data_IF_258542863235
#
_entry.id   IF_258542863235
#
_cell.length_a   1.000
_cell.length_b   1.000
_cell.length_c   1.000
_cell.angle_alpha   90.00
_cell.angle_beta   90.00
_cell.angle_gamma   90.00
#
_symmetry.space_group_name_H-M   'P 1'
#
loop_
_entity.id
_entity.type
_entity.pdbx_description
1 polymer ?
#
# COMPACT_ATOMS: atom_id res chain seq x y z
N UNK A 1 24.28 22.03 -3.28
CA UNK A 1 24.41 20.95 -3.43
C UNK A 1 23.00 19.98 -3.51
N UNK A 2 22.24 19.84 -2.53
CA UNK A 2 21.53 19.04 -2.29
C UNK A 2 19.96 19.27 -3.28
N UNK A 3 20.26 20.36 -4.06
CA UNK A 3 18.76 20.58 -5.28
C UNK A 3 19.32 20.22 -6.46
N UNK A 4 20.83 20.24 -6.31
CA UNK A 4 21.13 19.81 -7.92
C UNK A 4 21.22 18.34 -7.55
N UNK A 5 21.99 17.46 -6.43
CA UNK A 5 21.55 16.14 -6.73
C UNK A 5 19.91 15.73 -6.88
N UNK A 6 19.26 16.13 -5.86
CA UNK A 6 17.66 15.83 -6.13
C UNK A 6 17.49 16.07 -7.59
N UNK A 7 17.31 17.41 -8.56
CA UNK A 7 17.45 17.28 -9.68
C UNK A 7 17.88 16.05 -10.59
N UNK A 8 19.12 15.36 -10.39
CA UNK A 8 20.10 14.35 -11.01
C UNK A 8 19.46 13.68 -10.84
N UNK A 9 18.68 13.31 -9.87
CA UNK A 9 18.30 11.98 -8.87
C UNK A 9 17.01 11.97 -10.07
N UNK A 10 16.29 13.02 -9.74
CA UNK A 10 14.79 12.88 -10.96
C UNK A 10 15.41 12.65 -12.40
N UNK A 11 16.24 13.34 -13.37
CA UNK A 11 16.26 13.09 -14.36
C UNK A 11 16.75 11.90 -15.04
N UNK A 12 17.75 11.36 -13.95
CA UNK A 12 18.21 9.63 -14.15
C UNK A 12 17.15 8.97 -14.42
N UNK A 13 15.77 9.06 -13.02
CA UNK A 13 15.03 8.08 -13.07
C UNK A 13 13.75 8.65 -14.16
N UNK A 14 13.91 9.49 -14.51
CA UNK A 14 12.95 9.48 -15.68
C UNK A 14 13.38 9.24 -16.89
N UNK A 15 14.80 9.06 -17.72
CA UNK A 15 15.32 9.03 -18.20
C UNK A 15 15.42 7.52 -18.65
N UNK A 16 15.74 6.60 -16.80
CA UNK A 16 15.58 5.32 -17.44
C UNK A 16 14.39 4.54 -17.50
N UNK A 17 13.38 4.94 -16.94
CA UNK A 17 11.97 4.93 -17.31
C UNK A 17 11.61 5.23 -18.79
N UNK A 18 11.72 6.05 -19.24
CA UNK A 18 10.86 6.91 -20.12
C UNK A 18 11.99 5.84 -21.52
N UNK A 19 13.10 5.71 -21.43
CA UNK A 19 13.83 4.63 -22.42
C UNK A 19 13.24 3.43 -22.19
N UNK A 20 13.15 2.54 -20.82
CA UNK A 20 12.85 1.33 -20.63
C UNK A 20 11.08 1.07 -21.23
N UNK A 21 10.45 2.37 -21.01
CA UNK A 21 8.77 2.36 -21.61
C UNK A 21 8.53 2.07 -23.02
N UNK A 22 9.29 3.38 -23.57
CA UNK A 22 9.66 3.77 -24.71
C UNK A 22 10.20 2.67 -26.21
N UNK A 23 10.91 2.08 -25.47
CA UNK A 23 11.84 1.07 -26.55
C UNK A 23 11.80 -0.18 -26.44
N UNK A 24 11.12 -0.89 -25.08
CA UNK A 24 10.99 -2.19 -24.95
C UNK A 24 9.52 -2.68 -25.75
N UNK A 25 9.57 -2.93 -26.19
CA UNK A 25 8.49 -3.64 -26.82
C UNK A 25 7.76 -5.26 -26.51
N UNK A 26 8.55 -5.53 -25.47
CA UNK A 26 7.79 -6.97 -24.84
C UNK A 26 7.37 -6.49 -23.62
N UNK A 27 6.63 -6.63 -23.20
CA UNK A 27 5.61 -6.40 -22.26
C UNK A 27 6.36 -7.13 -20.78
N UNK A 28 7.08 -8.35 -21.09
CA UNK A 28 7.25 -9.00 -19.89
C UNK A 28 8.71 -8.84 -19.88
N UNK A 29 9.85 -8.19 -20.60
CA UNK A 29 10.84 -7.33 -20.48
C UNK A 29 10.97 -5.85 -20.03
N UNK A 30 9.82 -5.45 -20.52
CA UNK A 30 9.85 -4.07 -19.85
C UNK A 30 9.12 -4.13 -18.44
N UNK A 31 8.02 -4.91 -18.29
CA UNK A 31 7.72 -4.87 -16.46
C UNK A 31 8.84 -5.16 -16.11
N UNK A 32 9.83 -6.56 -16.56
CA UNK A 32 10.60 -7.02 -15.81
C UNK A 32 12.19 -5.59 -15.41
N UNK A 33 12.15 -4.74 -16.58
CA UNK A 33 13.13 -4.06 -16.36
C UNK A 33 12.80 -2.43 -15.40
N UNK A 34 11.08 -2.15 -15.68
CA UNK A 34 10.80 -1.51 -14.49
C UNK A 34 11.03 -1.99 -13.10
N UNK A 35 10.69 -3.19 -12.78
CA UNK A 35 10.50 -3.75 -11.42
C UNK A 35 12.09 -3.31 -10.81
N UNK A 36 13.30 -3.69 -11.62
CA UNK A 36 14.16 -3.93 -11.28
C UNK A 36 15.01 -2.52 -11.19
N UNK A 37 14.25 -1.75 -12.11
CA UNK A 37 14.44 -0.09 -11.81
C UNK A 37 14.11 0.43 -10.05
N UNK A 38 13.04 -0.14 -10.06
CA UNK A 38 11.90 0.19 -9.14
C UNK A 38 12.61 -0.61 -7.45
N UNK A 39 13.06 -1.92 -7.83
CA UNK A 39 13.39 -2.10 -6.74
C UNK A 39 14.96 -2.07 -6.38
N UNK A 40 16.24 -1.66 -7.42
CA UNK A 40 17.25 -1.30 -7.20
C UNK A 40 16.91 0.08 -6.58
N UNK A 41 16.03 1.17 -6.87
CA UNK A 41 16.20 2.68 -6.14
C UNK A 41 15.77 2.49 -4.45
N UNK A 42 14.46 1.55 -4.25
CA UNK A 42 13.82 1.40 -3.37
C UNK A 42 15.05 0.32 -2.17
N UNK A 43 15.49 -0.22 -2.84
CA UNK A 43 17.00 -0.79 -2.19
C UNK A 43 17.87 0.03 -1.71
N UNK A 44 18.71 1.12 -2.44
CA UNK A 44 20.05 1.76 -2.30
C UNK A 44 18.96 2.93 -1.10
N UNK A 45 17.49 3.29 -0.99
CA UNK A 45 17.11 4.07 -0.41
C UNK A 45 16.99 3.15 0.67
N UNK A 46 17.00 2.31 1.44
CA UNK A 46 16.48 1.28 2.29
C UNK A 46 15.18 1.49 2.82
N UNK A 47 13.99 1.62 1.48
CA UNK A 47 12.72 1.53 1.40
C UNK A 47 11.82 0.20 0.67
N UNK A 48 12.75 -0.71 0.47
CA UNK A 48 12.25 -1.61 -0.11
C UNK A 48 11.46 -2.24 0.78
N UNK A 49 12.29 -2.85 1.98
CA UNK A 49 11.26 -3.67 3.16
C UNK A 49 9.84 -2.46 3.46
N UNK A 50 9.42 -1.24 3.66
CA UNK A 50 8.55 -0.67 3.84
C UNK A 50 7.62 -0.35 2.95
N UNK A 51 8.07 -0.39 1.44
CA UNK A 51 7.31 -0.41 0.55
C UNK A 51 6.58 -2.43 -0.17
N UNK A 52 7.36 -3.07 0.17
CA UNK A 52 6.67 -4.82 0.33
C UNK A 52 5.79 -4.78 1.07
N UNK A 53 5.96 -4.47 2.62
CA UNK A 53 5.42 -5.23 3.41
C UNK A 53 3.78 -4.38 3.24
N UNK A 54 3.74 -2.54 3.32
CA UNK A 54 2.93 -1.78 3.47
C UNK A 54 1.77 -2.23 2.05
N UNK A 55 2.75 -2.94 0.78
CA UNK A 55 2.11 -2.83 -0.31
C UNK A 55 1.14 -4.08 0.36
N UNK A 56 1.77 -5.32 0.83
CA UNK A 56 1.03 -6.32 1.30
C UNK A 56 -0.24 -6.40 2.14
N UNK A 57 0.01 -5.54 3.17
CA UNK A 57 -1.02 -4.98 3.72
C UNK A 57 -1.90 -4.10 3.01
N UNK A 58 -2.19 -3.37 2.07
CA UNK A 58 -2.96 -2.76 0.83
C UNK A 58 -3.95 -3.94 0.23
N UNK A 59 -2.97 -5.22 -0.11
CA UNK A 59 -3.61 -5.68 -1.07
C UNK A 59 -4.06 -6.69 0.01
N UNK A 60 -3.95 -7.69 1.39
CA UNK A 60 -5.01 -8.00 2.32
C UNK A 60 -6.32 -7.24 2.36
N UNK A 61 -6.07 -5.95 2.34
CA UNK A 61 -7.27 -5.06 2.71
C UNK A 61 -8.10 -4.62 1.34
N UNK A 62 -7.52 -4.92 0.33
CA UNK A 62 -8.23 -5.09 -1.02
C UNK A 62 -8.63 -6.54 -1.28
N UNK A 63 -7.89 -7.87 -1.18
CA UNK A 63 -8.63 -9.04 -1.03
C UNK A 63 -10.09 -9.74 0.09
N UNK A 64 -9.59 -8.67 0.87
CA UNK A 64 -11.02 -8.56 1.68
C UNK A 64 -12.15 -7.67 1.63
N UNK A 65 -11.95 -6.98 1.00
CA UNK A 65 -12.81 -6.07 0.45
C UNK A 65 -13.63 -6.31 -0.22
N UNK A 66 -12.66 -7.14 -0.92
CA UNK A 66 -13.36 -8.02 -2.74
C UNK A 66 -13.83 -9.23 -2.17
N UNK A 67 -14.12 -9.59 -0.91
CA UNK A 67 -14.64 -10.90 -0.47
C UNK A 67 -15.87 -10.54 0.29
N UNK A 68 -15.54 -9.44 1.40
CA UNK A 68 -16.86 -8.52 1.23
C UNK A 68 -18.05 -8.19 0.37
N UNK A 69 -17.15 -7.56 -0.49
CA UNK A 69 -18.30 -7.09 -1.53
C UNK A 69 -18.81 -8.27 -2.59
N UNK A 70 -18.04 -9.37 -2.56
CA UNK A 70 -18.78 -10.36 -3.47
C UNK A 70 -20.26 -11.29 -3.15
N UNK A 71 -19.60 -11.11 -0.94
CA UNK A 71 -21.26 -11.50 -0.59
C UNK A 71 -22.24 -10.72 -0.41
N UNK A 72 -22.35 -9.44 -0.39
CA UNK A 72 -23.36 -8.41 -0.50
C UNK A 72 -23.99 -8.09 -2.29
N UNK A 73 -22.81 -8.85 -3.87
CA UNK A 73 -23.00 -8.49 -4.84
C UNK A 73 -23.88 -9.86 -5.15
N UNK A 74 -24.63 -10.06 -4.60
CA UNK A 74 -25.14 -11.62 -5.02
C UNK A 74 -26.10 -11.37 -7.17
N UNK A 75 -26.21 -10.31 -7.11
CA UNK A 75 -26.83 -9.97 -8.72
C UNK A 75 -25.33 -9.55 -9.64
N UNK A 76 -24.38 -9.26 -9.03
CA UNK A 76 -23.01 -8.92 -10.27
C UNK A 76 -23.59 -7.54 -10.87
N UNK A 77 -23.77 -6.98 -10.17
CA UNK A 77 -24.00 -5.55 -11.07
C UNK A 77 -22.55 -4.75 -10.86
N UNK A 78 -21.87 -5.22 -10.28
CA UNK A 78 -20.81 -3.57 -10.20
C UNK A 78 -19.29 -4.41 -10.85
N UNK A 79 -19.56 -5.28 -11.49
CA UNK A 79 -18.42 -6.12 -12.62
C UNK A 79 -18.20 -5.31 -13.97
N UNK A 80 -18.72 -4.16 -14.25
CA UNK A 80 -18.57 -3.36 -15.10
C UNK A 80 -17.63 -2.03 -14.96
N UNK A 81 -17.59 -2.17 -13.27
CA UNK A 81 -16.60 -0.52 -13.26
C UNK A 81 -14.93 -0.81 -12.69
N UNK A 82 -13.98 -1.43 -13.38
CA UNK A 82 -13.01 -1.89 -12.23
C UNK A 82 -12.21 -1.66 -11.15
N UNK A 83 -12.56 0.17 -11.62
CA UNK A 83 -12.00 1.34 -10.66
C UNK A 83 -12.59 1.11 -9.44
N UNK A 84 -13.86 1.50 -9.81
CA UNK A 84 -14.88 1.88 -8.64
C UNK A 84 -14.79 0.69 -7.92
N UNK A 85 -14.48 -0.79 -8.60
CA UNK A 85 -14.45 -1.83 -7.79
C UNK A 85 -13.54 -2.12 -6.59
N UNK A 86 -11.76 -1.49 -7.27
CA UNK A 86 -10.90 -1.49 -6.31
C UNK A 86 -11.26 -0.55 -5.28
N UNK A 87 -11.48 0.70 -5.63
CA UNK A 87 -11.71 1.65 -4.49
C UNK A 87 -12.89 0.67 -3.63
N UNK A 88 -13.70 0.21 -4.21
CA UNK A 88 -14.85 0.10 -2.97
C UNK A 88 -14.50 -1.18 -2.03
N UNK A 89 -13.84 -2.23 -2.66
CA UNK A 89 -13.11 -3.19 -1.75
C UNK A 89 -12.06 -2.64 -0.81
N UNK A 90 -11.20 -1.33 -1.37
CA UNK A 90 -10.20 -0.85 -0.59
C UNK A 90 -10.68 -0.20 1.02
N UNK A 91 -12.14 0.22 0.25
CA UNK A 91 -13.09 0.99 1.79
C UNK A 91 -13.74 0.00 2.63
N UNK A 92 -14.44 -1.16 1.90
CA UNK A 92 -14.92 -2.32 2.85
C UNK A 92 -13.93 -2.76 3.85
N UNK A 93 -12.84 -3.51 3.16
CA UNK A 93 -11.98 -4.18 3.36
C UNK A 93 -11.40 -3.36 4.70
N UNK A 94 -10.91 -1.81 4.21
CA UNK A 94 -10.29 -1.05 5.56
C UNK A 94 -11.02 -0.45 7.06
N UNK A 95 -12.32 -0.43 6.43
CA UNK A 95 -13.64 -0.32 7.51
C UNK A 95 -14.04 -1.55 8.50
N UNK A 96 -14.15 -2.99 7.82
CA UNK A 96 -13.77 -4.06 7.98
C UNK A 96 -13.35 -4.50 9.62
N UNK A 97 -11.43 -3.76 8.88
CA UNK A 97 -10.28 -4.43 9.82
C UNK A 97 -10.33 -2.92 10.61
N UNK A 98 -11.26 -1.75 10.64
CA UNK A 98 -10.96 -0.83 11.72
C UNK A 98 -12.05 -1.21 12.86
N UNK A 99 -13.24 -1.63 12.41
CA UNK A 99 -14.22 -1.94 13.11
C UNK A 99 -13.61 -3.47 13.82
N UNK A 100 -13.08 -4.20 13.39
CA UNK A 100 -12.23 -5.54 13.92
C UNK A 100 -10.99 -5.36 15.11
N UNK A 101 -10.25 -3.89 15.01
CA UNK A 101 -9.74 -3.39 15.69
C UNK A 101 -10.28 -3.06 16.96
N UNK A 102 -11.03 -1.94 16.48
CA UNK A 102 -11.90 -1.36 17.78
C UNK A 102 -12.21 -2.45 18.57
N UNK A 103 -13.43 -3.01 18.07
CA UNK A 103 -13.82 -4.16 19.05
C UNK A 103 -12.76 -5.17 19.62
N UNK A 104 -11.99 -5.78 19.11
CA UNK A 104 -10.61 -6.37 19.85
C UNK A 104 -10.29 -5.58 21.26
N UNK A 105 -9.90 -4.55 20.30
CA UNK A 105 -9.19 -3.51 21.75
C UNK A 105 -10.17 -3.34 22.94
N UNK A 106 -11.86 -2.84 22.54
CA UNK A 106 -12.92 -2.74 23.07
C UNK A 106 -13.00 -4.08 24.31
N UNK A 107 -13.06 -4.88 23.84
CA UNK A 107 -13.43 -5.99 24.34
C UNK A 107 -12.53 -6.91 24.87
N UNK A 108 -11.51 -7.14 24.66
CA UNK A 108 -10.27 -8.06 24.78
C UNK A 108 -8.64 -7.27 25.45
N UNK A 109 -8.65 -5.89 25.18
CA UNK A 109 -7.69 -5.38 25.54
C UNK A 109 -6.49 -5.48 24.68
N UNK A 110 -6.87 -5.98 23.10
CA UNK A 110 -6.00 -6.10 22.23
C UNK A 110 -5.57 -4.85 21.92
N UNK A 111 -3.48 -4.91 21.94
CA UNK A 111 -2.64 -3.94 21.31
C UNK A 111 -2.11 -4.52 19.96
N UNK A 112 -1.22 -3.74 19.78
CA UNK A 112 -0.36 -3.60 18.19
C UNK A 112 0.09 -5.20 18.13
N UNK A 113 0.73 -5.88 19.33
CA UNK A 113 0.88 -7.54 18.85
C UNK A 113 0.03 -8.31 18.06
N UNK A 114 -0.86 -8.12 19.08
CA UNK A 114 -2.45 -8.78 18.63
C UNK A 114 -2.70 -8.72 17.62
N UNK A 115 -2.77 -7.69 17.11
CA UNK A 115 -3.08 -7.15 15.85
C UNK A 115 -2.68 -6.92 14.43
N UNK A 116 -1.73 -7.38 14.93
CA UNK A 116 -0.21 -7.89 13.89
C UNK A 116 -0.36 -9.51 13.74
N UNK A 117 -1.05 -10.55 14.38
CA UNK A 117 -0.59 -11.64 14.23
C UNK A 117 -2.21 -12.16 13.78
N UNK A 118 -3.34 -11.26 14.40
CA UNK A 118 -4.91 -10.92 13.68
C UNK A 118 -4.40 -10.81 11.87
N UNK A 119 -3.91 -9.97 11.77
CA UNK A 119 -3.52 -9.19 10.58
C UNK A 119 -2.81 -10.34 9.52
N UNK A 120 -1.97 -11.03 10.15
CA UNK A 120 -1.34 -12.53 8.86
C UNK A 120 -2.21 -13.55 9.27
N UNK A 121 -2.88 -13.70 10.35
CA UNK A 121 -3.81 -14.88 10.04
C UNK A 121 -5.02 -14.55 9.36
N UNK A 122 -5.51 -13.66 8.82
CA UNK A 122 -6.48 -12.96 7.60
C UNK A 122 -5.60 -13.57 6.33
N UNK A 123 -4.55 -12.47 6.42
CA UNK A 123 -3.69 -13.00 5.07
C UNK A 123 -3.51 -14.36 4.72
N UNK A 124 -3.18 -14.88 5.62
CA UNK A 124 -2.91 -16.62 5.27
C UNK A 124 -4.65 -17.42 4.96
N UNK A 125 -5.95 -16.95 5.74
CA UNK A 125 -7.29 -17.16 5.32
C UNK A 125 -6.97 -17.02 4.05
N UNK A 126 -7.14 -15.19 3.12
CA UNK A 126 -7.34 -15.27 2.75
C UNK A 126 -6.43 -15.76 1.13
N UNK A 127 -5.24 -15.90 1.57
CA UNK A 127 -4.17 -15.91 0.54
C UNK A 127 -4.84 -17.84 -0.09
N UNK A 128 -4.72 -18.07 1.39
CA UNK A 128 -5.18 -20.45 1.49
C UNK A 128 -6.86 -20.05 0.33
N UNK A 129 -7.70 -19.27 0.53
CA UNK A 129 -8.83 -19.28 -0.62
C UNK A 129 -8.37 -19.11 -1.81
N UNK A 130 -7.75 -18.27 -2.06
CA UNK A 130 -7.33 -17.50 -3.39
C UNK A 130 -6.51 -18.85 -4.13
N UNK A 131 -5.79 -19.75 -3.68
CA UNK A 131 -4.94 -21.02 -3.84
C UNK A 131 -5.99 -22.01 -4.23
N UNK A 132 -7.24 -21.91 -3.46
CA UNK A 132 -7.96 -22.85 -3.70
C UNK A 132 -8.94 -22.38 -4.94
N UNK A 133 -9.28 -20.87 -5.04
CA UNK A 133 -10.06 -20.15 -5.85
C UNK A 133 -9.15 -20.63 -7.49
N UNK A 134 -7.36 -20.65 -7.26
CA UNK A 134 -7.12 -20.84 -8.66
C UNK A 134 -6.97 -22.29 -9.40
N UNK A 135 -6.85 -23.32 -8.15
CA UNK A 135 -6.83 -24.31 -8.50
C UNK A 135 -7.86 -25.24 -8.91
N UNK A 136 -9.20 -24.52 -8.68
CA UNK A 136 -10.43 -24.82 -8.74
C UNK A 136 -10.71 -24.62 -10.75
N UNK A 137 -10.08 -22.99 -10.95
CA UNK A 137 -10.38 -22.27 -12.15
C UNK A 137 -9.84 -23.02 -13.57
N UNK A 138 -8.36 -24.15 -12.74
CA UNK A 138 -7.65 -24.94 -13.51
C UNK A 138 -6.48 -23.59 -13.95
N UNK A 139 -6.01 -24.34 -15.55
CA UNK A 139 -5.22 -23.81 -16.35
C UNK A 139 -6.11 -22.33 -17.17
N UNK A 140 -6.70 -22.06 -17.54
CA UNK A 140 -7.75 -21.25 -17.73
C UNK A 140 -7.70 -19.95 -16.95
N UNK A 141 -7.48 -20.10 -15.49
CA UNK A 141 -7.74 -18.88 -14.85
C UNK A 141 -6.58 -17.86 -14.72
N UNK A 142 -5.51 -17.97 -15.14
CA UNK A 142 -4.20 -17.77 -14.66
C UNK A 142 -4.25 -16.21 -15.92
N UNK A 143 -4.23 -14.80 -15.14
CA UNK A 143 -4.55 -13.41 -15.50
C UNK A 143 -3.44 -13.51 -16.50
N UNK A 144 -2.09 -13.99 -16.26
CA UNK A 144 -1.32 -13.53 -17.09
C UNK A 144 -0.56 -13.79 -18.41
N UNK A 145 -1.40 -15.00 -18.67
CA UNK A 145 -1.87 -16.03 -20.14
C UNK A 145 -2.64 -15.00 -21.14
N UNK A 146 -3.38 -13.59 -20.13
CA UNK A 146 -4.09 -12.82 -21.62
C UNK A 146 -3.40 -11.32 -21.68
N UNK A 147 -2.05 -11.22 -21.10
CA UNK A 147 -1.64 -10.41 -21.44
C UNK A 147 -0.70 -10.18 -23.00
N UNK A 148 -0.97 -9.30 -23.55
CA UNK A 148 -0.64 -8.71 -24.73
C UNK A 148 0.86 -9.26 -24.91
N UNK A 149 1.51 -9.84 -25.75
CA UNK A 149 2.75 -9.91 -25.67
C UNK A 149 3.89 -8.68 -25.74
N UNK A 150 3.60 -8.23 -26.57
CA UNK A 150 4.07 -7.06 -27.37
C UNK A 150 3.13 -5.92 -27.51
N UNK A 151 3.63 -4.66 -27.12
CA UNK A 151 2.99 -3.50 -26.86
C UNK A 151 3.72 -2.07 -27.26
N UNK A 152 3.10 -1.77 -28.48
CA UNK A 152 4.05 0.01 -28.44
C UNK A 152 3.35 1.20 -27.79
N UNK A 153 3.97 1.44 -26.82
CA UNK A 153 3.37 2.67 -26.26
C UNK A 153 3.79 3.87 -26.98
N UNK A 154 2.93 5.25 -27.38
CA UNK A 154 3.36 6.28 -27.61
C UNK A 154 4.34 7.11 -26.72
N UNK A 155 5.10 7.69 -27.83
CA UNK A 155 6.14 8.45 -26.75
C UNK A 155 5.53 9.51 -25.91
N UNK A 156 4.59 10.21 -26.08
CA UNK A 156 3.58 11.23 -24.96
C UNK A 156 3.69 10.61 -24.09
N UNK A 157 3.08 9.17 -24.12
CA UNK A 157 2.78 8.42 -22.96
C UNK A 157 3.50 7.85 -22.17
N UNK A 158 4.53 7.55 -22.40
CA UNK A 158 6.23 6.87 -21.98
C UNK A 158 6.48 8.45 -21.24
N UNK A 159 6.25 9.19 -21.72
CA UNK A 159 6.85 11.23 -20.89
C UNK A 159 6.16 10.51 -20.14
N UNK A 160 4.62 11.19 -19.94
CA UNK A 160 3.81 11.04 -18.64
C UNK A 160 3.93 9.85 -17.40
N UNK A 161 3.85 8.53 -18.10
CA UNK A 161 4.10 7.39 -16.94
C UNK A 161 5.70 7.49 -16.91
N UNK A 162 6.86 7.90 -17.36
CA UNK A 162 8.15 7.67 -16.99
C UNK A 162 7.96 8.89 -16.01
N UNK A 163 7.70 10.64 -15.82
CA UNK A 163 7.42 10.80 -14.98
C UNK A 163 6.69 10.95 -13.50
N UNK A 164 5.62 10.31 -14.09
CA UNK A 164 4.83 9.97 -12.80
C UNK A 164 6.01 8.32 -11.77
N UNK A 165 6.50 7.87 -12.65
CA UNK A 165 7.16 6.80 -11.46
C UNK A 165 8.39 7.52 -10.81
N UNK A 166 9.14 8.43 -11.70
CA UNK A 166 9.96 8.94 -11.14
C UNK A 166 9.92 10.26 -9.70
N UNK A 167 8.63 10.48 -10.19
CA UNK A 167 8.03 11.21 -8.79
C UNK A 167 7.56 10.50 -8.08
N UNK A 168 6.85 9.41 -7.89
CA UNK A 168 6.62 8.94 -7.01
C UNK A 168 8.01 8.03 -6.43
N UNK A 169 8.63 7.27 -7.23
CA UNK A 169 9.85 6.68 -6.45
C UNK A 169 10.90 7.93 -5.54
N UNK A 170 10.55 9.19 -6.04
CA UNK A 170 11.66 10.53 -5.18
C UNK A 170 11.10 10.49 -3.84
N UNK A 171 9.63 10.32 -3.90
CA UNK A 171 9.14 10.49 -2.63
C UNK A 171 9.11 8.97 -1.83
N UNK A 172 8.89 7.84 -2.61
CA UNK A 172 9.26 6.51 -2.11
C UNK A 172 10.60 6.98 -1.13
N UNK A 173 11.84 7.35 -1.65
CA UNK A 173 12.80 7.49 -1.42
C UNK A 173 13.40 8.19 -0.05
N UNK A 174 12.88 8.98 0.27
CA UNK A 174 12.84 10.23 1.10
C UNK A 174 11.78 9.62 2.12
N UNK A 175 10.89 8.77 2.31
CA UNK A 175 10.05 8.14 3.29
C UNK A 175 10.80 7.99 4.87
N UNK A 176 12.01 8.04 5.19
CA UNK A 176 12.67 7.72 6.36
C UNK A 176 13.48 9.22 6.76
N UNK A 177 12.65 10.68 5.90
CA UNK A 177 13.27 11.75 6.45
C UNK A 177 11.72 12.39 6.87
N UNK A 178 11.40 12.69 8.51
CA UNK A 178 10.55 13.11 8.24
C UNK A 178 10.35 14.41 8.98
N UNK A 179 10.32 15.55 8.79
CA UNK A 179 10.96 16.60 9.06
C UNK A 179 9.54 17.97 9.60
N UNK A 180 8.53 17.26 9.56
CA UNK A 180 7.26 17.91 9.28
C UNK A 180 6.62 17.94 10.89
N UNK A 181 6.52 19.18 11.11
CA UNK A 181 5.70 19.28 13.06
C UNK A 181 4.72 18.30 12.72
N UNK A 182 3.56 18.57 12.11
CA UNK A 182 2.44 17.75 12.27
C UNK A 182 2.48 16.35 12.40
N UNK A 183 3.05 15.64 11.28
CA UNK A 183 3.72 14.16 10.98
C UNK A 183 4.35 13.66 12.37
N UNK A 184 5.24 14.68 12.78
CA UNK A 184 5.97 14.42 14.27
C UNK A 184 5.06 14.10 15.26
N UNK A 185 4.06 15.28 15.56
CA UNK A 185 3.39 15.89 16.30
C UNK A 185 2.16 14.75 16.94
N UNK A 186 2.01 14.53 15.97
CA UNK A 186 0.00 13.91 15.23
C UNK A 186 -0.09 12.72 14.89
N UNK A 187 0.84 12.55 13.54
CA UNK A 187 0.69 11.38 13.16
C UNK A 187 1.56 10.27 13.28
N UNK A 188 2.93 10.48 13.94
CA UNK A 188 3.73 9.44 14.06
C UNK A 188 3.38 8.89 15.59
N UNK A 189 3.06 9.78 16.50
CA UNK A 189 2.93 9.70 17.78
C UNK A 189 1.94 8.44 18.48
N UNK A 190 0.91 7.96 17.64
CA UNK A 190 -0.05 6.40 17.87
C UNK A 190 0.83 5.75 18.38
N UNK A 191 2.10 5.11 17.23
CA UNK A 191 2.60 3.97 18.04
C UNK A 191 3.32 4.30 19.48
N UNK A 192 3.72 5.33 19.94
CA UNK A 192 4.00 5.50 21.11
C UNK A 192 2.86 5.31 22.16
N UNK A 193 1.61 5.95 22.00
CA UNK A 193 0.22 5.85 22.51
C UNK A 193 -0.50 4.76 22.58
N UNK A 194 0.11 4.13 21.50
CA UNK A 194 -0.37 2.04 21.11
C UNK A 194 0.81 1.46 21.58
N UNK A 195 1.78 1.41 21.80
CA UNK A 195 2.92 0.56 22.36
C UNK A 195 2.61 0.23 23.65
N UNK A 196 1.84 0.88 25.12
CA UNK A 196 2.34 0.99 25.59
C UNK A 196 1.03 -0.42 26.25
N UNK A 197 0.71 -1.17 25.37
CA UNK A 197 0.10 -2.38 25.77
C UNK A 197 -1.59 -2.71 26.12
N UNK A 198 -1.88 -1.46 26.27
CA UNK A 198 -3.39 -2.03 26.90
C UNK A 198 -4.85 -1.42 25.23
N UNK A 199 -4.23 -1.11 24.32
CA UNK A 199 -5.17 -0.81 22.96
C UNK A 199 -5.70 0.42 22.91
N UNK A 200 -6.38 0.15 21.60
CA UNK A 200 -6.64 1.81 21.30
C UNK A 200 -7.36 2.88 22.48
N UNK A 201 -8.18 2.38 23.39
CA UNK A 201 -8.71 3.03 24.33
C UNK A 201 -8.32 2.66 25.89
N UNK A 202 -6.73 3.08 25.95
CA UNK A 202 -6.48 3.00 27.13
C UNK A 202 -5.94 4.43 27.46
N UNK A 203 -6.53 4.46 28.39
CA UNK A 203 -6.40 6.02 28.93
C UNK A 203 -5.01 6.10 29.36
N UNK A 204 -4.07 6.71 29.13
CA UNK A 204 -3.13 7.68 29.05
C UNK A 204 -2.79 8.15 30.39
N UNK A 205 -4.34 8.96 30.38
CA UNK A 205 -3.94 10.16 31.24
C UNK A 205 -3.46 11.51 30.74
N UNK A 206 -3.06 11.29 29.33
CA UNK A 206 -2.83 12.93 29.00
C UNK A 206 -3.90 13.43 28.22
N UNK A 207 -4.08 15.04 28.86
CA UNK A 207 -4.85 15.95 28.99
C UNK A 207 -4.33 16.51 27.58
N UNK A 208 -4.04 16.34 26.27
CA UNK A 208 -3.78 17.08 24.86
C UNK A 208 -5.22 16.33 23.97
N UNK A 209 -5.63 17.53 23.41
CA UNK A 209 -6.95 17.84 22.45
C UNK A 209 -6.52 17.23 21.04
N UNK A 210 -5.56 16.71 20.61
CA UNK A 210 -5.09 16.04 20.05
C UNK A 210 -5.40 14.65 20.02
N UNK A 211 -5.43 13.98 21.21
CA UNK A 211 -5.92 12.13 21.64
C UNK A 211 -7.30 12.42 21.53
N UNK A 212 -7.83 13.44 20.98
CA UNK A 212 -9.89 13.12 21.09
C UNK A 212 -9.82 12.84 19.20
N UNK A 213 -9.24 13.35 18.52
CA UNK A 213 -9.44 13.25 17.43
C UNK A 213 -9.89 11.35 17.01
N UNK A 214 -10.47 11.50 15.67
CA UNK A 214 -11.02 10.43 15.68
C UNK A 214 -9.52 9.43 14.72
N UNK A 215 -9.05 8.34 15.28
CA UNK A 215 -8.10 7.44 14.86
C UNK A 215 -8.53 6.54 14.08
N UNK A 216 -9.95 6.62 12.94
CA UNK A 216 -9.81 5.28 11.96
C UNK A 216 -8.62 5.18 11.19
N UNK A 217 -7.60 5.82 10.65
CA UNK A 217 -7.24 6.43 9.67
C UNK A 217 -5.46 5.28 10.48
N UNK A 218 -5.27 5.76 11.66
CA UNK A 218 -4.16 5.41 12.81
C UNK A 218 -4.49 3.79 13.26
N UNK A 219 -5.75 3.54 13.42
CA UNK A 219 -5.94 2.40 14.06
C UNK A 219 -6.26 1.24 12.36
N UNK A 220 -6.02 1.77 11.44
CA UNK A 220 -6.33 0.95 10.38
C UNK A 220 -4.58 0.35 10.17
N UNK A 221 -3.79 1.67 10.50
CA UNK A 221 -2.13 1.50 10.57
C UNK A 221 -1.87 0.72 11.27
N UNK A 222 -2.11 0.51 12.56
CA UNK A 222 -1.65 -0.64 14.04
C UNK A 222 -0.66 -1.74 13.24
N UNK A 223 -1.12 -2.18 12.48
CA UNK A 223 -0.36 -3.50 11.72
C UNK A 223 1.00 -3.35 11.14
N UNK A 224 1.04 -2.10 10.81
CA UNK A 224 2.53 -2.06 10.16
C UNK A 224 3.01 -0.73 11.43
N UNK A 225 2.61 0.33 11.92
CA UNK A 225 3.20 0.49 13.02
C UNK A 225 3.83 0.40 13.82
N UNK A 226 5.44 0.75 14.11
CA UNK A 226 6.11 -0.01 15.61
C UNK A 226 6.98 -0.33 14.88
N UNK A 227 7.20 -1.03 13.23
CA UNK A 227 8.32 -1.52 12.85
C UNK A 227 9.78 -0.74 12.94
N UNK A 228 10.60 -0.71 12.44
CA UNK A 228 11.69 0.08 12.81
C UNK A 228 11.70 1.19 12.06
N UNK A 229 11.22 1.85 11.27
CA UNK A 229 11.18 3.01 10.92
C UNK A 229 9.70 3.43 10.32
N UNK A 230 9.75 4.75 10.52
CA UNK A 230 8.59 5.62 9.76
C UNK A 230 8.53 5.25 8.48
N UNK A 231 9.49 4.67 7.72
CA UNK A 231 9.30 4.64 6.33
C UNK A 231 7.59 3.55 6.25
N UNK A 232 7.41 2.23 6.88
CA UNK A 232 6.43 1.94 7.13
C UNK A 232 5.13 2.09 6.98
N UNK A 233 4.69 3.76 7.85
CA UNK A 233 3.40 3.99 7.89
C UNK A 233 3.64 5.34 6.68
N UNK A 234 4.63 5.25 6.49
CA UNK A 234 4.90 6.77 5.14
C UNK A 234 4.39 6.37 3.68
N UNK A 235 5.11 4.84 3.79
CA UNK A 235 4.54 3.80 2.42
C UNK A 235 3.51 3.72 2.49
N UNK A 236 2.58 3.41 3.02
CA UNK A 236 1.31 3.16 3.35
C UNK A 236 0.68 4.59 2.00
N UNK A 237 1.27 5.93 2.66
CA UNK A 237 0.20 6.85 2.04
C UNK A 237 0.90 6.75 0.19
N UNK A 238 1.86 6.46 0.07
CA UNK A 238 2.38 6.36 -1.18
C UNK A 238 1.78 5.05 -2.38
N UNK A 239 1.42 4.05 -1.25
CA UNK A 239 0.44 3.41 -2.22
C UNK A 239 -1.09 3.87 -2.57
N UNK A 240 -1.55 4.63 -1.48
CA UNK A 240 -2.62 5.31 -1.52
C UNK A 240 -2.52 6.37 -3.09
N UNK A 241 -1.35 7.21 -3.26
CA UNK A 241 -1.41 8.09 -4.16
C UNK A 241 -1.15 7.17 -5.18
N UNK A 242 -0.82 5.95 -5.23
CA UNK A 242 -0.58 5.08 -6.45
C UNK A 242 -1.81 4.97 -6.71
N UNK A 243 -2.43 4.60 -6.17
CA UNK A 243 -3.96 4.06 -6.35
C UNK A 243 -4.98 5.23 -6.55
N UNK A 244 -4.90 6.09 -6.42
CA UNK A 244 -5.36 7.44 -6.67
C UNK A 244 -5.33 8.36 -7.91
N UNK A 245 -4.16 7.76 -8.43
CA UNK A 245 -3.82 8.09 -10.10
C UNK A 245 -4.10 6.80 -10.87
N UNK A 246 -4.22 5.90 -10.58
CA UNK A 246 -4.71 4.66 -11.48
C UNK A 246 -6.17 4.56 -11.66
N UNK A 247 -6.71 5.50 -10.60
CA UNK A 247 -8.55 5.73 -10.31
C UNK A 247 -8.95 6.88 -11.33
#
# INVERSE_FOLDING_TARGET
>A
TETIDLLTEIAVLFFLYLFTIWKIESNRIRTGAVLLITAGFLWIHQAFTAMILSGAYVLVLLMLGARIRRGMDREHRWREYHVITGLADFLLGSGFMICLFCLGSLFFGCGITSFRFLTVVIAGLLAGYRMMELRAAGDSGMPWKRVPQRTRISLEMSICIALMFAMILLQAGRMNICADYDSLHYGLRNEYVLDNGGGIYENLGMVNVVYTYSKGLETLLLPISGLPSYGFFLSFQIWMTLGTLIT
#
